data_IF_345830559362
#
_entry.id   IF_345830559362
#
_cell.length_a   1.000
_cell.length_b   1.000
_cell.length_c   1.000
_cell.angle_alpha   90.00
_cell.angle_beta   90.00
_cell.angle_gamma   90.00
#
_symmetry.space_group_name_H-M   'P 1'
#
loop_
_entity.id
_entity.type
_entity.pdbx_description
1 polymer ?
#
# COMPACT_ATOMS: atom_id res chain seq x y z
N UNK A 1 -34.95 52.81 -19.64
CA UNK A 1 -33.98 51.91 -20.07
C UNK A 1 -32.70 52.18 -18.97
N UNK A 2 -33.19 51.18 -17.64
CA UNK A 2 -32.12 51.27 -16.30
C UNK A 2 -32.13 50.29 -15.59
N UNK A 3 -32.72 49.45 -16.21
CA UNK A 3 -32.73 47.82 -15.23
C UNK A 3 -31.60 46.72 -15.99
N UNK A 4 -30.86 46.42 -17.19
CA UNK A 4 -30.03 46.15 -17.57
C UNK A 4 -28.70 46.37 -17.11
N UNK A 5 -28.37 46.45 -15.84
CA UNK A 5 -26.88 47.30 -15.58
C UNK A 5 -26.56 46.30 -13.91
N UNK A 6 -27.39 46.23 -13.05
CA UNK A 6 -27.20 45.36 -12.18
C UNK A 6 -26.73 43.66 -12.37
N UNK A 7 -27.01 43.10 -13.37
CA UNK A 7 -26.74 41.28 -13.47
C UNK A 7 -25.07 41.67 -14.40
N UNK A 8 -24.92 42.48 -15.13
CA UNK A 8 -23.63 42.47 -15.52
C UNK A 8 -22.49 42.63 -14.89
N UNK A 9 -22.38 43.52 -14.15
CA UNK A 9 -21.39 43.43 -12.90
C UNK A 9 -21.52 42.61 -12.31
N UNK A 10 -22.62 41.73 -11.52
CA UNK A 10 -22.31 40.51 -10.99
C UNK A 10 -21.79 39.65 -11.76
N UNK A 11 -21.88 39.34 -12.97
CA UNK A 11 -21.00 38.50 -13.73
C UNK A 11 -19.72 38.78 -14.04
N UNK A 12 -19.30 39.99 -14.19
CA UNK A 12 -17.59 40.43 -14.09
C UNK A 12 -17.09 40.39 -12.94
N UNK A 13 -17.69 40.53 -11.98
CA UNK A 13 -17.18 40.13 -9.84
C UNK A 13 -17.14 38.83 -9.84
N UNK A 14 -18.03 37.66 -10.57
CA UNK A 14 -18.08 36.53 -10.58
C UNK A 14 -16.83 35.71 -11.43
N UNK A 15 -17.04 36.30 -12.08
CA UNK A 15 -16.03 35.65 -13.61
C UNK A 15 -14.42 35.26 -12.66
N UNK A 16 -13.69 37.01 -11.97
CA UNK A 16 -13.06 37.52 -11.52
C UNK A 16 -12.68 36.72 -10.22
N UNK A 17 -13.59 36.19 -9.58
CA UNK A 17 -13.79 35.51 -8.23
C UNK A 17 -13.41 33.81 -8.39
N UNK A 18 -14.11 33.57 -9.58
CA UNK A 18 -13.51 32.53 -10.34
C UNK A 18 -11.96 32.44 -10.80
N UNK A 19 -11.73 33.27 -11.56
CA UNK A 19 -10.56 33.21 -12.14
C UNK A 19 -9.63 33.25 -10.82
N UNK A 20 -9.81 33.85 -9.46
CA UNK A 20 -9.41 34.01 -8.41
C UNK A 20 -8.78 32.60 -7.47
N UNK A 21 -9.97 31.66 -7.43
CA UNK A 21 -10.34 30.78 -7.02
C UNK A 21 -9.35 29.48 -7.52
N UNK A 22 -9.58 29.73 -9.26
CA UNK A 22 -8.94 28.88 -10.25
C UNK A 22 -7.57 28.39 -9.90
N UNK A 23 -6.78 29.90 -9.77
CA UNK A 23 -5.56 29.91 -9.50
C UNK A 23 -4.82 29.60 -8.33
N UNK A 24 -5.81 29.88 -7.18
CA UNK A 24 -5.33 29.05 -5.95
C UNK A 24 -5.70 28.03 -5.61
N UNK A 25 -6.33 27.29 -6.53
CA UNK A 25 -6.51 25.77 -6.05
C UNK A 25 -5.68 25.20 -6.59
N UNK A 26 -5.14 25.23 -7.33
CA UNK A 26 -3.49 24.55 -7.65
C UNK A 26 -2.68 24.08 -6.57
N UNK A 27 -2.86 25.10 -5.89
CA UNK A 27 -1.86 24.89 -4.77
C UNK A 27 -2.51 24.51 -3.76
N UNK A 28 -3.23 24.59 -3.41
CA UNK A 28 -4.24 24.18 -2.35
C UNK A 28 -4.77 22.56 -1.99
N UNK A 29 -4.80 21.79 -0.87
CA UNK A 29 -5.33 20.90 -0.96
C UNK A 29 -6.96 20.57 -1.22
N UNK A 30 -7.77 19.47 -0.90
CA UNK A 30 -9.23 19.15 -0.70
C UNK A 30 -9.59 19.92 -0.19
N UNK A 31 -9.44 19.90 1.16
CA UNK A 31 -10.27 21.16 2.51
C UNK A 31 -10.53 22.34 1.93
N UNK A 32 -9.14 22.64 1.73
CA UNK A 32 -8.82 24.46 1.19
C UNK A 32 -9.57 24.52 -0.04
N UNK A 33 -9.58 23.88 -0.79
CA UNK A 33 -10.49 23.40 -2.43
C UNK A 33 -12.02 24.16 -1.62
N UNK A 34 -12.47 23.16 -1.47
CA UNK A 34 -13.66 23.07 -0.94
C UNK A 34 -14.39 24.68 0.26
N UNK A 35 -13.63 24.68 0.71
CA UNK A 35 -13.59 26.11 1.64
C UNK A 35 -13.52 27.44 0.80
N UNK A 36 -12.84 27.29 -0.13
CA UNK A 36 -13.09 28.69 -0.88
C UNK A 36 -14.30 28.49 -1.68
N UNK A 37 -14.42 27.41 -2.29
CA UNK A 37 -15.30 26.85 -3.98
C UNK A 37 -17.21 26.93 -2.87
N UNK A 38 -16.43 26.47 -1.89
CA UNK A 38 -18.46 25.83 -1.39
C UNK A 38 -19.07 27.60 -0.91
N UNK A 39 -18.35 28.73 -0.08
CA UNK A 39 -18.97 29.86 0.40
C UNK A 39 -19.36 30.80 -1.39
N UNK A 40 -18.57 30.67 -2.27
CA UNK A 40 -18.82 31.17 -3.68
C UNK A 40 -20.11 30.77 -4.26
N UNK A 41 -20.58 29.25 -4.15
CA UNK A 41 -21.37 28.23 -4.71
C UNK A 41 -22.95 28.78 -4.01
N UNK A 42 -23.18 28.83 -2.51
CA UNK A 42 -23.43 29.38 -1.44
C UNK A 42 -24.20 30.80 -1.51
N UNK A 43 -23.30 31.66 -2.10
CA UNK A 43 -23.10 32.85 -2.24
C UNK A 43 -24.46 33.16 -3.54
N UNK A 44 -23.90 32.19 -4.65
CA UNK A 44 -24.80 32.45 -6.12
C UNK A 44 -26.03 31.92 -5.77
N UNK A 45 -26.39 30.23 -5.16
CA UNK A 45 -27.49 29.71 -4.66
C UNK A 45 -28.34 30.78 -3.67
N UNK A 46 -27.53 31.30 -3.04
CA UNK A 46 -28.65 31.84 -1.98
C UNK A 46 -29.94 33.48 -2.06
N UNK A 47 -29.51 33.93 -3.61
CA UNK A 47 -31.02 34.85 -3.93
C UNK A 47 -31.83 34.18 -4.54
N UNK A 48 -31.52 32.81 -5.38
CA UNK A 48 -32.93 32.19 -5.61
C UNK A 48 -33.37 31.74 -4.64
N UNK A 49 -33.46 31.69 -3.91
CA UNK A 49 -34.25 31.52 -2.59
C UNK A 49 -35.43 32.41 -2.04
N UNK A 50 -35.18 33.39 -2.77
CA UNK A 50 -36.19 34.66 -2.09
C UNK A 50 -36.77 35.01 -3.12
N UNK A 51 -36.50 34.53 -4.70
CA UNK A 51 -37.26 34.93 -5.84
C UNK A 51 -38.17 33.21 -6.57
N UNK A 52 -38.73 32.66 -5.47
CA UNK A 52 -39.75 31.85 -5.94
C UNK A 52 -40.81 32.21 -5.41
N UNK A 53 -41.24 33.34 -5.64
CA UNK A 53 -42.70 34.04 -5.88
C UNK A 53 -42.86 34.65 -7.28
N UNK A 54 -43.95 34.99 -7.85
CA UNK A 54 -44.21 35.34 -9.19
C UNK A 54 -44.04 36.37 -9.98
N UNK A 55 -43.10 36.97 -8.65
CA UNK A 55 -43.04 38.93 -9.43
C UNK A 55 -41.37 38.72 -9.76
N UNK A 56 -40.77 37.94 -9.70
CA UNK A 56 -38.95 38.03 -9.95
C UNK A 56 -38.70 37.26 -11.14
N UNK A 57 -39.64 36.81 -11.80
CA UNK A 57 -38.89 35.36 -13.01
C UNK A 57 -38.00 35.96 -13.75
N UNK A 58 -37.82 37.42 -14.05
CA UNK A 58 -36.80 37.96 -14.82
C UNK A 58 -35.15 38.11 -14.36
N UNK A 59 -35.26 37.61 -13.46
CA UNK A 59 -33.96 37.53 -12.61
C UNK A 59 -33.62 36.26 -12.82
N UNK A 60 -34.82 35.23 -12.65
CA UNK A 60 -34.08 33.56 -12.03
C UNK A 60 -33.10 33.12 -13.06
N UNK A 61 -33.46 33.16 -14.45
CA UNK A 61 -32.64 32.64 -15.59
C UNK A 61 -31.06 32.69 -15.55
N UNK A 62 -31.00 34.38 -15.34
CA UNK A 62 -29.38 34.58 -15.39
C UNK A 62 -28.78 34.00 -14.47
N UNK A 63 -29.27 33.93 -13.11
CA UNK A 63 -28.84 33.85 -11.91
C UNK A 63 -28.65 32.14 -11.81
N UNK A 64 -28.95 31.35 -12.55
CA UNK A 64 -28.85 29.84 -13.01
C UNK A 64 -28.29 29.77 -13.98
N UNK A 65 -28.10 30.64 -15.04
CA UNK A 65 -26.68 30.65 -15.40
C UNK A 65 -25.48 30.94 -14.52
N UNK A 66 -25.39 31.31 -13.77
CA UNK A 66 -24.33 31.90 -13.12
C UNK A 66 -23.79 31.03 -12.42
N UNK A 67 -24.93 30.65 -11.84
CA UNK A 67 -24.80 29.18 -10.41
C UNK A 67 -24.00 28.19 -11.34
N UNK A 68 -24.58 27.64 -12.29
CA UNK A 68 -24.14 26.56 -13.57
C UNK A 68 -22.37 26.98 -14.00
N UNK A 69 -22.34 28.66 -14.09
CA UNK A 69 -20.90 28.43 -14.07
C UNK A 69 -19.55 28.36 -13.63
N UNK A 70 -20.39 28.83 -12.07
CA UNK A 70 -19.88 28.40 -10.60
C UNK A 70 -19.64 27.01 -10.55
N UNK A 71 -20.83 25.87 -10.92
CA UNK A 71 -20.50 24.22 -10.55
C UNK A 71 -19.57 23.60 -11.94
N UNK A 72 -19.45 24.27 -12.77
CA UNK A 72 -18.80 23.89 -13.80
C UNK A 72 -17.33 24.51 -13.91
N UNK A 73 -16.96 25.80 -13.12
CA UNK A 73 -15.69 26.03 -13.16
C UNK A 73 -15.01 25.04 -11.72
N UNK A 74 -16.01 24.76 -10.35
CA UNK A 74 -15.33 24.08 -9.25
C UNK A 74 -15.22 22.57 -9.43
N UNK A 75 -16.08 21.84 -10.17
CA UNK A 75 -16.05 20.59 -10.94
C UNK A 75 -14.57 19.63 -11.65
N UNK A 76 -13.52 20.77 -11.86
CA UNK A 76 -12.55 20.67 -12.18
C UNK A 76 -11.79 20.12 -10.88
N UNK A 77 -11.98 21.13 -9.26
CA UNK A 77 -10.83 20.86 -8.56
C UNK A 77 -11.66 20.81 -7.23
N UNK A 78 -12.85 20.20 -7.25
CA UNK A 78 -13.96 19.20 -6.10
C UNK A 78 -14.69 18.17 -6.78
N UNK A 79 -14.21 16.99 -6.12
CA UNK A 79 -14.97 16.09 -6.52
C UNK A 79 -16.26 16.29 -6.36
N UNK A 80 -16.77 15.66 -7.41
CA UNK A 80 -18.81 15.36 -8.11
C UNK A 80 -19.17 15.04 -6.46
N UNK A 81 -19.11 14.06 -6.26
CA UNK A 81 -19.58 13.75 -5.01
C UNK A 81 -20.00 14.67 -3.65
N UNK A 82 -18.69 15.21 -3.15
CA UNK A 82 -18.84 16.66 -2.51
C UNK A 82 -19.91 17.09 -2.86
N UNK A 83 -19.82 18.19 -4.06
CA UNK A 83 -20.40 18.65 -4.55
C UNK A 83 -21.99 18.71 -4.39
N UNK A 84 -21.94 17.26 -4.91
CA UNK A 84 -23.33 16.81 -4.68
C UNK A 84 -24.17 16.90 -3.38
N UNK A 85 -23.28 16.32 -2.29
CA UNK A 85 -23.53 16.07 -1.23
C UNK A 85 -23.43 17.51 -0.56
N UNK A 86 -23.08 18.76 -0.87
CA UNK A 86 -23.16 20.06 -0.98
C UNK A 86 -24.54 21.34 -1.11
N UNK A 87 -24.75 20.39 -1.83
CA UNK A 87 -25.71 21.27 -2.86
C UNK A 87 -27.50 20.19 -2.22
N UNK A 88 -27.67 18.97 -1.84
CA UNK A 88 -28.59 18.36 -1.33
C UNK A 88 -28.68 18.43 0.22
N UNK A 89 -27.51 19.06 0.55
CA UNK A 89 -27.89 19.21 2.58
C UNK A 89 -28.95 20.70 2.42
N UNK A 90 -28.84 21.45 1.37
CA UNK A 90 -29.48 22.72 1.02
C UNK A 90 -31.02 22.10 0.81
N UNK A 91 -31.54 22.88 2.28
CA UNK A 91 -32.65 22.73 2.57
C UNK A 91 -34.20 23.27 1.32
N UNK A 92 -33.63 24.29 0.49
CA UNK A 92 -34.48 23.98 -0.86
C UNK A 92 -34.62 23.10 -1.55
N UNK A 93 -33.90 22.32 -1.66
CA UNK A 93 -33.36 21.04 -2.14
C UNK A 93 -34.59 19.70 -1.76
N UNK A 94 -34.62 19.96 -0.49
CA UNK A 94 -35.72 19.20 0.25
C UNK A 94 -36.54 19.04 0.05
N UNK A 95 -37.52 20.07 -0.99
CA UNK A 95 -38.65 20.43 -1.17
C UNK A 95 -39.23 19.68 -2.63
N UNK A 96 -40.50 19.05 -2.42
CA UNK A 96 -40.74 18.58 -3.49
C UNK A 96 -40.08 17.06 -3.96
N UNK A 97 -39.95 16.50 -5.32
CA UNK A 97 -40.19 15.17 -5.67
C UNK A 97 -38.53 14.92 -5.10
N UNK A 98 -37.59 15.77 -5.26
CA UNK A 98 -36.07 15.86 -5.62
C UNK A 98 -36.24 15.35 -3.64
N UNK A 99 -36.57 16.00 -2.76
CA UNK A 99 -36.67 15.31 -1.47
C UNK A 99 -37.15 13.92 -0.75
N UNK A 100 -38.08 13.31 -1.23
CA UNK A 100 -38.59 12.04 -1.14
C UNK A 100 -37.11 11.20 -1.60
N UNK A 101 -36.06 11.43 -2.24
CA UNK A 101 -35.28 10.77 -2.74
C UNK A 101 -33.20 11.02 -2.50
N UNK A 102 -33.42 12.20 -1.57
CA UNK A 102 -32.48 12.87 -1.50
C UNK A 102 -32.02 12.47 0.35
N UNK A 103 -32.71 11.69 0.79
CA UNK A 103 -31.96 10.96 1.70
C UNK A 103 -31.03 9.43 1.40
N UNK A 104 -31.60 8.94 0.46
CA UNK A 104 -31.37 7.72 -0.83
C UNK A 104 -29.96 8.27 -1.25
N UNK A 105 -29.94 9.08 -1.98
CA UNK A 105 -28.80 9.73 -3.02
C UNK A 105 -27.43 10.21 -1.61
N UNK A 106 -27.97 10.82 -0.52
CA UNK A 106 -26.94 11.08 0.45
C UNK A 106 -26.23 9.33 1.42
N UNK A 107 -27.20 8.58 1.50
CA UNK A 107 -27.43 7.61 2.12
C UNK A 107 -26.02 6.78 1.04
N UNK A 108 -26.27 6.85 -0.42
CA UNK A 108 -25.22 6.16 -1.78
C UNK A 108 -24.12 6.79 -1.48
N UNK A 109 -23.90 8.66 -1.35
CA UNK A 109 -22.78 9.53 -1.20
C UNK A 109 -21.79 8.51 -0.14
N UNK A 110 -22.42 8.77 1.58
CA UNK A 110 -21.74 8.47 2.15
C UNK A 110 -21.07 6.71 2.14
N UNK A 111 -22.16 5.56 1.86
CA UNK A 111 -21.23 4.39 1.34
C UNK A 111 -19.93 4.29 0.21
N UNK A 112 -20.26 5.39 -0.90
CA UNK A 112 -19.01 5.71 -1.61
C UNK A 112 -17.96 5.94 -0.98
N UNK A 113 -17.95 7.26 -0.24
CA UNK A 113 -17.14 7.71 0.65
C UNK A 113 -16.37 6.61 1.75
N UNK A 114 -17.26 6.26 2.27
CA UNK A 114 -16.61 4.42 3.06
C UNK A 114 -16.01 4.08 2.13
N UNK A 115 -16.22 3.32 0.95
CA UNK A 115 -15.73 2.29 0.08
C UNK A 115 -14.71 2.95 -0.62
N UNK A 116 -14.27 4.08 -0.84
CA UNK A 116 -13.23 4.66 -1.01
C UNK A 116 -12.32 5.37 -0.13
N UNK A 117 -12.59 5.50 1.01
CA UNK A 117 -11.88 5.52 2.27
C UNK A 117 -10.94 3.93 2.67
N UNK A 118 -12.16 2.89 2.51
CA UNK A 118 -11.71 2.07 2.88
C UNK A 118 -10.66 1.40 2.15
N UNK A 119 -10.84 1.32 0.20
CA UNK A 119 -10.03 1.09 -0.68
C UNK A 119 -8.59 1.70 -0.32
N UNK A 120 -8.54 2.89 -0.40
CA UNK A 120 -7.64 3.92 0.13
C UNK A 120 -6.65 3.42 0.91
N UNK A 121 -7.09 3.58 2.25
CA UNK A 121 -6.83 2.74 3.48
C UNK A 121 -5.49 1.30 3.35
N UNK A 122 -6.51 0.63 2.30
CA UNK A 122 -6.33 -0.92 2.68
C UNK A 122 -5.09 -1.09 1.42
N UNK A 123 -5.57 -0.27 0.19
CA UNK A 123 -4.07 -0.41 -0.75
C UNK A 123 -2.56 0.46 0.32
N UNK A 124 -3.18 1.36 0.46
CA UNK A 124 -1.81 1.99 1.12
C UNK A 124 -1.16 1.03 2.12
N UNK A 125 -2.01 0.52 2.93
CA UNK A 125 -1.24 -0.98 3.61
C UNK A 125 -0.43 -1.43 2.96
N UNK A 126 -1.24 -2.30 2.47
CA UNK A 126 -0.34 -3.14 1.71
C UNK A 126 0.75 -2.56 0.55
N UNK A 127 1.26 -1.48 0.27
CA UNK A 127 1.79 -0.93 -0.69
C UNK A 127 3.19 -0.61 0.74
N UNK A 128 2.87 -0.48 1.69
CA UNK A 128 3.87 -0.08 2.84
C UNK A 128 4.13 -1.40 3.35
N UNK A 129 3.81 -2.38 3.38
CA UNK A 129 4.02 -4.02 3.32
C UNK A 129 4.72 -4.52 2.69
N UNK A 130 4.69 -4.46 1.17
CA UNK A 130 5.13 -4.42 -0.02
C UNK A 130 6.57 -3.85 -0.10
N UNK A 131 6.51 -2.45 0.01
CA UNK A 131 7.99 -1.83 -0.36
C UNK A 131 8.64 -2.18 1.11
N UNK A 132 8.51 -2.37 2.47
CA UNK A 132 9.08 -2.72 2.94
C UNK A 132 9.74 -4.02 2.77
N UNK A 133 9.02 -4.77 2.68
CA UNK A 133 9.54 -6.08 2.27
C UNK A 133 10.35 -6.24 1.07
N UNK A 134 10.19 -5.70 -0.02
CA UNK A 134 11.41 -5.35 -1.04
C UNK A 134 12.42 -4.59 -0.60
N UNK A 135 12.20 -3.40 0.49
CA UNK A 135 13.72 -2.84 1.06
C UNK A 135 14.47 -3.74 1.81
N UNK A 136 13.96 -4.45 2.67
CA UNK A 136 14.44 -5.68 3.75
C UNK A 136 15.29 -6.86 2.65
N UNK A 137 14.48 -7.00 1.44
CA UNK A 137 14.83 -8.38 0.50
C UNK A 137 16.34 -7.46 0.06
N UNK A 138 16.07 -6.11 -0.60
CA UNK A 138 16.99 -5.40 -1.30
C UNK A 138 18.33 -5.30 -0.18
N UNK A 139 18.09 -4.93 0.77
CA UNK A 139 18.84 -4.59 1.76
C UNK A 139 19.68 -6.47 2.54
N UNK A 140 19.23 -6.84 2.10
CA UNK A 140 19.69 -8.20 2.77
C UNK A 140 20.61 -9.20 1.27
N UNK A 141 19.95 -8.31 0.15
CA UNK A 141 21.11 -9.29 -1.13
C UNK A 141 22.03 -8.68 -0.92
N UNK A 142 22.17 -7.12 -1.13
CA UNK A 142 22.70 -6.36 -1.44
C UNK A 142 24.15 -6.18 -0.57
N UNK A 143 24.13 -7.05 1.16
CA UNK A 143 25.01 -7.02 1.66
C UNK A 143 26.24 -7.45 1.48
N UNK A 144 26.98 -6.66 1.38
CA UNK A 144 28.38 -7.55 0.98
C UNK A 144 28.92 -8.82 2.25
N UNK A 145 29.35 -9.40 2.00
CA UNK A 145 30.08 -10.69 2.52
C UNK A 145 31.05 -10.36 3.54
N UNK A 146 30.71 -10.47 4.89
CA UNK A 146 32.26 -10.24 5.66
C UNK A 146 32.40 -11.48 6.51
N UNK A 147 33.79 -11.72 5.94
CA UNK A 147 34.54 -13.28 6.63
C UNK A 147 34.30 -13.11 8.01
N UNK A 148 34.13 -14.21 8.44
CA UNK A 148 34.57 -14.03 9.90
C UNK A 148 35.82 -13.81 10.88
N UNK A 149 36.70 -14.15 10.07
CA UNK A 149 38.22 -14.63 10.25
C UNK A 149 38.96 -14.33 9.05
N UNK A 150 40.53 -13.80 9.00
CA UNK A 150 41.11 -12.95 7.73
C UNK A 150 42.08 -14.36 7.84
N UNK A 151 41.39 -15.38 7.68
CA UNK A 151 42.78 -16.59 7.06
C UNK A 151 41.69 -17.96 6.43
N UNK A 152 42.67 -19.07 6.11
CA UNK A 152 41.57 -20.07 5.26
C UNK A 152 41.59 -20.82 6.36
N UNK A 153 40.40 -21.57 6.27
CA UNK A 153 39.56 -22.68 7.32
C UNK A 153 40.42 -23.86 7.00
N UNK A 154 41.01 -23.79 6.03
CA UNK A 154 41.81 -25.37 6.29
C UNK A 154 43.33 -25.22 6.72
N UNK A 155 44.12 -24.90 5.81
CA UNK A 155 45.55 -24.53 6.16
C UNK A 155 45.84 -23.68 7.40
N UNK A 156 44.81 -23.06 7.94
CA UNK A 156 44.73 -21.92 8.78
C UNK A 156 46.45 -20.54 8.76
N UNK A 157 46.62 -20.44 6.83
CA UNK A 157 47.39 -19.20 7.02
C UNK A 157 46.34 -17.89 6.35
N UNK A 158 46.87 -16.67 6.84
CA UNK A 158 46.33 -15.70 7.18
C UNK A 158 45.99 -15.03 5.87
N UNK A 159 45.36 -14.22 5.83
CA UNK A 159 44.92 -13.30 4.06
C UNK A 159 45.52 -11.47 4.46
N UNK A 160 46.60 -11.55 3.94
CA UNK A 160 47.24 -10.29 3.72
C UNK A 160 46.82 -9.36 3.06
N UNK A 161 46.48 -8.04 3.69
CA UNK A 161 45.68 -7.17 2.71
C UNK A 161 47.08 -6.82 1.40
N UNK A 162 47.74 -7.49 0.91
CA UNK A 162 49.07 -7.48 -0.21
C UNK A 162 49.50 -9.25 0.21
N UNK A 163 48.61 -9.60 -1.17
CA UNK A 163 49.28 -11.11 -1.74
C UNK A 163 50.07 -11.08 -2.86
N UNK A 164 51.20 -11.87 -2.71
CA UNK A 164 52.18 -11.95 -3.79
C UNK A 164 51.60 -13.46 -4.23
N UNK A 165 50.55 -14.26 -4.33
CA UNK A 165 50.67 -14.94 -4.78
C UNK A 165 48.99 -15.13 -5.60
N UNK A 166 48.42 -15.65 -6.67
CA UNK A 166 47.49 -15.48 -7.32
C UNK A 166 46.63 -16.66 -7.01
N UNK A 167 46.48 -17.22 -5.51
CA UNK A 167 45.90 -17.52 -5.23
C UNK A 167 44.24 -17.19 -5.18
N UNK A 168 43.11 -18.24 -6.02
CA UNK A 168 41.91 -17.53 -5.37
C UNK A 168 41.23 -17.95 -4.27
N UNK A 169 40.43 -16.88 -3.65
CA UNK A 169 39.93 -16.83 -2.44
C UNK A 169 38.04 -17.02 -2.45
N UNK A 170 38.18 -18.19 -1.59
CA UNK A 170 36.79 -18.26 -1.93
C UNK A 170 35.87 -17.90 -0.45
N UNK A 171 34.98 -16.76 -0.83
CA UNK A 171 34.56 -16.45 0.51
C UNK A 171 32.91 -16.80 0.47
N UNK A 172 32.15 -17.87 1.55
CA UNK A 172 31.14 -18.19 1.50
C UNK A 172 30.21 -17.43 2.69
N UNK A 173 28.16 -17.56 2.09
CA UNK A 173 27.64 -16.58 3.04
C UNK A 173 27.83 -16.82 4.18
N UNK A 174 28.20 -18.32 4.98
CA UNK A 174 28.21 -18.37 6.64
C UNK A 174 29.50 -18.16 7.06
N UNK A 175 30.76 -17.02 6.33
CA UNK A 175 31.57 -15.83 6.92
C UNK A 175 32.91 -17.31 7.16
N UNK A 176 33.01 -18.20 6.13
CA UNK A 176 34.64 -19.14 6.37
C UNK A 176 34.85 -18.99 5.21
N UNK A 177 36.35 -18.85 4.67
CA UNK A 177 36.96 -18.03 3.98
C UNK A 177 37.90 -19.73 3.38
N UNK A 178 38.62 -19.99 2.22
CA UNK A 178 39.51 -20.87 2.03
C UNK A 178 40.04 -20.63 0.23
N UNK A 179 41.63 -20.86 0.60
CA UNK A 179 41.80 -21.27 -0.44
C UNK A 179 40.89 -22.03 -2.21
N UNK A 180 40.94 -22.00 -3.31
CA UNK A 180 40.13 -22.79 -4.25
C UNK A 180 40.99 -24.13 -3.91
N UNK A 181 42.05 -24.13 -4.07
CA UNK A 181 43.11 -25.13 -3.79
C UNK A 181 42.82 -26.21 -2.67
N UNK A 182 42.44 -25.96 -1.90
CA UNK A 182 42.30 -26.16 -0.26
C UNK A 182 40.98 -26.88 -0.37
N UNK A 183 40.10 -25.94 -0.88
CA UNK A 183 38.21 -26.64 -0.83
C UNK A 183 38.80 -27.78 -1.84
N UNK A 184 39.37 -28.14 -3.05
CA UNK A 184 39.74 -28.76 -3.98
C UNK A 184 40.29 -30.52 -3.28
N UNK A 185 41.42 -30.17 -2.98
CA UNK A 185 42.08 -31.37 -1.71
C UNK A 185 41.12 -32.09 -0.49
N UNK A 186 40.22 -31.06 -0.38
CA UNK A 186 39.03 -31.46 0.67
C UNK A 186 38.05 -31.92 -0.12
N UNK A 187 37.51 -31.75 -1.30
CA UNK A 187 36.50 -32.81 -1.91
C UNK A 187 34.98 -31.68 -2.13
N UNK A 188 35.38 -30.42 -1.74
CA UNK A 188 34.04 -29.55 -1.30
C UNK A 188 34.22 -28.42 -2.84
N UNK A 189 34.99 -29.09 -3.92
CA UNK A 189 34.41 -28.48 -5.09
C UNK A 189 33.62 -29.71 -6.14
N UNK A 190 32.41 -29.58 -6.65
CA UNK A 190 31.80 -30.27 -7.75
C UNK A 190 32.06 -29.47 -8.95
N UNK A 191 32.14 -30.33 -9.61
CA UNK A 191 32.32 -29.56 -10.99
C UNK A 191 31.07 -29.96 -12.03
N UNK A 192 30.03 -29.21 -12.47
CA UNK A 192 29.10 -28.96 -13.19
C UNK A 192 29.26 -27.88 -14.50
N UNK A 193 28.99 -28.62 -15.65
CA UNK A 193 28.66 -27.54 -16.54
C UNK A 193 29.56 -26.88 -16.80
N UNK A 194 30.84 -27.24 -16.74
CA UNK A 194 32.23 -26.39 -16.43
C UNK A 194 32.36 -25.04 -15.53
N UNK A 195 31.55 -25.45 -14.15
CA UNK A 195 31.65 -24.15 -13.34
C UNK A 195 31.47 -24.86 -11.86
N UNK A 196 32.71 -24.84 -11.26
CA UNK A 196 32.82 -25.43 -10.16
C UNK A 196 31.58 -24.82 -8.91
N UNK A 197 30.79 -25.52 -8.18
CA UNK A 197 30.35 -25.34 -7.23
C UNK A 197 30.47 -25.81 -5.96
N UNK A 198 31.32 -24.39 -5.33
CA UNK A 198 31.96 -24.71 -3.72
C UNK A 198 30.56 -25.06 -2.75
N UNK A 199 31.25 -26.04 -1.41
CA UNK A 199 30.39 -25.82 -0.51
C UNK A 199 31.52 -25.86 0.84
N UNK A 200 30.99 -24.84 1.68
CA UNK A 200 31.81 -25.19 2.74
C UNK A 200 32.00 -26.28 3.63
N UNK A 201 33.27 -26.34 4.06
CA UNK A 201 33.97 -27.54 4.58
C UNK A 201 33.55 -27.72 5.60
N UNK A 202 33.42 -26.27 6.68
CA UNK A 202 33.15 -26.46 8.14
C UNK A 202 31.55 -26.50 8.12
N UNK A 203 30.64 -26.57 7.24
CA UNK A 203 29.12 -26.35 6.97
C UNK A 203 28.63 -28.07 6.81
N UNK A 204 29.53 -28.48 5.83
CA UNK A 204 29.40 -29.72 5.04
C UNK A 204 29.45 -30.81 6.06
N UNK A 205 30.85 -30.52 7.34
CA UNK A 205 31.08 -31.60 8.19
C UNK A 205 29.86 -31.78 9.16
N UNK A 206 29.49 -30.20 9.88
CA UNK A 206 28.51 -30.47 10.77
C UNK A 206 26.98 -30.59 10.51
N UNK A 207 26.39 -30.96 8.84
CA UNK A 207 25.60 -31.73 8.81
C UNK A 207 25.42 -32.91 8.56
N UNK A 208 26.76 -33.44 7.90
CA UNK A 208 27.19 -35.45 8.28
C UNK A 208 27.04 -35.26 9.42
N UNK A 209 27.49 -34.65 10.70
CA UNK A 209 27.68 -35.49 12.00
C UNK A 209 26.49 -34.85 12.63
N UNK A 210 25.10 -34.14 12.16
CA UNK A 210 23.58 -34.29 12.68
C UNK A 210 22.85 -35.75 12.49
N UNK A 211 22.93 -36.14 11.50
CA UNK A 211 22.17 -37.34 10.81
C UNK A 211 22.34 -38.06 11.66
N UNK A 212 23.31 -38.67 12.70
CA UNK A 212 23.02 -39.40 13.76
C UNK A 212 22.60 -39.36 14.84
N UNK A 213 22.17 -38.02 15.22
CA UNK A 213 21.43 -37.98 16.65
C UNK A 213 20.36 -37.46 16.56
N UNK A 214 19.67 -37.19 15.94
CA UNK A 214 18.31 -36.39 15.62
C UNK A 214 17.23 -37.45 15.61
N UNK A 215 17.00 -38.96 16.06
CA UNK A 215 16.19 -39.41 15.85
C UNK A 215 15.69 -40.14 17.20
N UNK A 216 15.60 -38.98 18.27
CA UNK A 216 14.97 -38.52 19.29
C UNK A 216 15.00 -37.10 19.73
N UNK A 217 14.12 -36.83 20.21
CA UNK A 217 14.00 -34.50 20.58
C UNK A 217 14.00 -33.73 19.75
N UNK A 218 13.16 -33.79 18.72
CA UNK A 218 12.49 -32.90 18.76
C UNK A 218 11.50 -31.76 19.38
N UNK A 219 12.30 -31.45 20.26
CA UNK A 219 11.52 -30.38 21.07
C UNK A 219 12.16 -29.40 22.13
N UNK A 220 12.64 -28.70 21.02
CA UNK A 220 12.77 -27.12 22.33
C UNK A 220 13.49 -25.70 21.39
N UNK A 221 12.74 -25.26 20.59
CA UNK A 221 13.33 -23.58 21.02
C UNK A 221 14.32 -22.97 20.27
N UNK A 222 13.71 -22.29 18.69
CA UNK A 222 13.98 -20.86 18.37
C UNK A 222 12.70 -20.09 17.85
N UNK A 223 12.53 -19.81 18.34
CA UNK A 223 11.55 -18.24 18.01
C UNK A 223 11.98 -17.38 17.44
N UNK A 224 11.83 -17.50 15.91
CA UNK A 224 11.86 -15.99 14.88
C UNK A 224 10.95 -15.66 14.71
N UNK A 225 10.57 -14.71 15.43
CA UNK A 225 9.69 -13.47 15.12
C UNK A 225 8.75 -13.45 14.01
N UNK A 226 7.74 -14.14 13.55
CA UNK A 226 7.29 -14.33 12.29
C UNK A 226 5.76 -13.52 12.44
N UNK A 227 5.92 -11.96 12.84
CA UNK A 227 4.99 -10.89 12.58
C UNK A 227 3.54 -11.22 11.12
N UNK A 228 3.76 -12.71 11.42
CA UNK A 228 2.11 -12.29 10.31
C UNK A 228 1.15 -13.55 10.38
N UNK A 229 0.65 -12.78 11.29
CA UNK A 229 -0.67 -13.75 11.81
C UNK A 229 -1.61 -12.59 12.07
N UNK A 230 -2.14 -11.83 11.44
CA UNK A 230 -3.45 -10.82 11.39
C UNK A 230 -4.33 -11.54 11.11
N UNK A 231 -5.25 -12.67 11.96
CA UNK A 231 -6.57 -13.66 11.59
C UNK A 231 -7.61 -12.42 11.25
N UNK A 232 -7.62 -12.61 10.17
CA UNK A 232 -9.15 -11.44 9.67
C UNK A 232 -10.21 -12.61 9.99
N UNK A 233 -11.47 -12.51 10.31
CA UNK A 233 -12.19 -13.39 10.18
C UNK A 233 -13.45 -12.39 9.74
N UNK A 234 -14.20 -12.89 8.52
CA UNK A 234 -15.33 -11.85 8.07
C UNK A 234 -16.66 -11.99 9.21
N UNK A 235 -17.14 -10.60 9.45
CA UNK A 235 -18.46 -10.47 10.27
C UNK A 235 -19.99 -11.57 9.72
N UNK A 236 -20.09 -12.35 10.71
CA UNK A 236 -21.78 -13.27 10.12
C UNK A 236 -22.83 -12.48 10.87
N UNK A 237 -23.65 -11.93 9.96
CA UNK A 237 -25.07 -11.68 10.93
C UNK A 237 -25.60 -12.75 11.63
N UNK A 238 -26.64 -12.32 12.56
CA UNK A 238 -27.25 -12.87 13.43
C UNK A 238 -28.21 -14.27 13.03
N UNK A 239 -27.88 -15.42 14.16
CA UNK A 239 -29.08 -16.45 13.89
C UNK A 239 -28.87 -17.28 15.16
N UNK A 240 -29.80 -16.89 15.86
CA UNK A 240 -30.29 -18.14 17.55
C UNK A 240 -30.30 -19.57 17.00
N UNK A 241 -29.84 -20.37 17.83
CA UNK A 241 -29.92 -21.99 18.33
C UNK A 241 -28.85 -22.67 18.78
N UNK A 242 -28.80 -23.42 19.78
CA UNK A 242 -27.90 -24.44 20.32
C UNK A 242 -28.01 -25.27 20.21
N UNK A 243 -26.98 -26.54 20.00
CA UNK A 243 -26.77 -27.31 20.17
C UNK A 243 -25.32 -27.81 19.84
N UNK A 244 -24.30 -28.89 20.90
CA UNK A 244 -23.10 -28.80 20.67
C UNK A 244 -22.39 -30.26 20.03
N UNK A 245 -21.46 -30.17 19.74
CA UNK A 245 -20.12 -30.98 19.11
C UNK A 245 -19.32 -30.51 19.42
N UNK A 246 -18.14 -31.28 19.98
CA UNK A 246 -16.71 -31.30 19.54
C UNK A 246 -16.43 -31.70 18.36
N UNK A 247 -15.68 -30.39 18.22
CA UNK A 247 -14.63 -30.25 16.96
C UNK A 247 -13.27 -31.23 17.06
N UNK A 248 -12.63 -31.94 16.52
CA UNK A 248 -11.43 -32.24 16.22
C UNK A 248 -9.94 -31.81 15.99
N UNK A 249 -9.06 -31.42 17.32
CA UNK A 249 -8.47 -30.18 16.67
C UNK A 249 -7.27 -30.64 15.24
N UNK A 250 -7.63 -30.24 13.78
CA UNK A 250 -7.07 -29.89 12.68
C UNK A 250 -5.88 -28.97 12.90
N UNK A 251 -4.13 -29.63 13.09
CA UNK A 251 -3.38 -28.70 12.50
C UNK A 251 -3.57 -28.17 11.00
N UNK A 252 -3.22 -27.29 10.60
CA UNK A 252 -3.71 -26.90 9.53
C UNK A 252 -2.15 -27.37 8.39
N UNK A 253 -2.71 -28.72 7.63
CA UNK A 253 -1.63 -29.52 6.82
C UNK A 253 -1.83 -28.35 5.82
N UNK A 254 -0.75 -27.80 5.40
CA UNK A 254 -0.48 -27.22 3.55
C UNK A 254 -0.72 -27.67 3.19
N UNK A 255 -1.42 -27.13 1.61
CA UNK A 255 -1.74 -28.11 0.74
C UNK A 255 -0.07 -28.11 0.26
N UNK A 256 -0.45 -29.18 -0.84
CA UNK A 256 1.21 -29.56 -1.33
C UNK A 256 2.26 -28.47 -2.16
N UNK A 257 0.83 -27.88 -2.79
CA UNK A 257 1.13 -26.73 -3.65
C UNK A 257 1.76 -25.47 -2.53
N UNK A 258 1.32 -25.22 -1.52
CA UNK A 258 1.69 -24.01 -0.35
C UNK A 258 3.52 -25.04 -0.10
N UNK A 259 3.03 -25.93 0.14
CA UNK A 259 4.63 -26.81 1.01
C UNK A 259 5.50 -26.43 -0.41
N UNK A 260 5.37 -26.35 -1.45
CA UNK A 260 6.28 -26.57 -2.41
C UNK A 260 6.43 -24.69 -2.70
N UNK A 261 5.85 -24.00 -2.48
CA UNK A 261 5.84 -22.58 -2.82
C UNK A 261 7.19 -22.00 -1.46
N UNK A 262 6.79 -22.57 -0.27
CA UNK A 262 7.83 -22.78 1.20
C UNK A 262 8.83 -23.03 0.94
N UNK A 263 9.42 -24.33 0.50
CA UNK A 263 10.37 -24.76 0.02
C UNK A 263 11.21 -24.32 -1.14
N UNK A 264 10.51 -23.68 -2.16
CA UNK A 264 11.21 -22.60 -3.32
C UNK A 264 11.47 -21.11 -2.32
N UNK A 265 11.01 -20.41 -1.37
CA UNK A 265 10.99 -19.79 -0.87
C UNK A 265 12.35 -20.10 -0.14
N UNK A 266 12.35 -21.08 0.63
CA UNK A 266 13.66 -21.49 1.61
C UNK A 266 15.07 -21.65 0.82
N UNK A 267 14.81 -22.09 -0.75
CA UNK A 267 15.76 -22.23 -1.46
C UNK A 267 16.50 -20.88 -1.62
N UNK A 268 15.75 -20.09 -2.32
CA UNK A 268 15.89 -19.09 -2.63
C UNK A 268 16.70 -17.94 -1.72
N UNK A 269 16.15 -17.99 -0.19
CA UNK A 269 16.84 -17.33 0.65
C UNK A 269 18.02 -18.50 1.81
N UNK A 270 18.34 -19.65 0.65
CA UNK A 270 19.49 -20.40 0.99
C UNK A 270 20.60 -19.80 0.48
N UNK A 271 21.41 -18.69 0.06
CA UNK A 271 22.23 -17.80 -0.56
C UNK A 271 22.89 -19.00 -1.16
N UNK A 272 22.61 -19.29 -2.47
CA UNK A 272 24.09 -19.78 -3.47
C UNK A 272 25.21 -19.15 -3.28
N UNK A 273 26.44 -19.85 -3.49
CA UNK A 273 27.50 -19.31 -2.83
C UNK A 273 27.70 -18.85 -3.96
N UNK A 274 28.09 -17.02 -3.68
CA UNK A 274 29.27 -16.39 -4.75
C UNK A 274 30.56 -16.47 -4.47
#
# INVERSE_FOLDING_TARGET
SKEQIPVKDVEDVLSETIALCQRTSHSLNQQQREAVWFPLLEAMMSPQKLFSSTACQQYSEPLKCLTMLVLNSMATFISLPSILQRILQDPVYGKGKLGEIQGLVLGMLDTFNYEQTLLETTTNLLNQDLHWSLCNLRASVTRGLNPKHDYCSICLQQYKRRQETADEIIVFSCGHLYHSLCLLNKECGIESNGQTTWTCYKCKSRNSGAQQIEATSALKKGRTSSLAQMKVSPPKSSGRGEYGHKKPNSEPILDPQQAQAFDQLCRLYKGTSR
#
